data_IF_043889960445
#
_entry.id   IF_043889960445
#
_cell.length_a   1.000
_cell.length_b   1.000
_cell.length_c   1.000
_cell.angle_alpha   90.00
_cell.angle_beta   90.00
_cell.angle_gamma   90.00
#
_symmetry.space_group_name_H-M   'P 1'
#
loop_
_entity.id
_entity.type
_entity.pdbx_description
1 polymer ?
#
# COMPACT_ATOMS: atom_id res chain seq x y z
N UNK A 1 4.62 2.65 18.32
CA UNK A 1 4.26 2.95 16.82
C UNK A 1 3.90 2.14 16.30
N UNK A 2 2.98 2.06 15.37
CA UNK A 2 2.39 0.76 14.81
C UNK A 2 3.00 1.89 13.42
N UNK A 3 3.72 1.04 12.06
CA UNK A 3 4.40 1.36 11.52
C UNK A 3 4.31 0.22 9.98
N UNK A 4 3.72 0.22 8.94
CA UNK A 4 3.39 -0.90 7.63
C UNK A 4 4.75 -0.86 7.45
N UNK A 5 5.32 -2.01 7.32
CA UNK A 5 7.02 -2.66 6.82
C UNK A 5 6.50 -2.83 5.08
N UNK A 6 7.70 -2.12 4.14
CA UNK A 6 7.79 -2.46 2.91
C UNK A 6 8.10 -3.45 2.56
N UNK A 7 7.76 -4.72 1.80
CA UNK A 7 8.77 -5.97 1.97
C UNK A 7 10.28 -5.33 1.50
N UNK A 8 10.93 -4.56 1.06
CA UNK A 8 11.98 -4.38 0.67
C UNK A 8 12.62 -3.55 1.81
N UNK A 9 12.01 -3.15 2.94
CA UNK A 9 12.61 -3.17 4.16
C UNK A 9 12.84 -4.36 5.13
N UNK A 10 12.31 -5.56 4.92
CA UNK A 10 12.50 -6.75 5.62
C UNK A 10 13.65 -6.85 6.48
N UNK A 11 14.72 -7.00 5.51
CA UNK A 11 15.56 -7.00 5.53
C UNK A 11 16.85 -5.94 6.15
N UNK A 12 16.64 -4.46 6.02
CA UNK A 12 16.94 -3.70 6.81
C UNK A 12 17.32 -3.78 7.88
N UNK A 13 18.78 -3.19 8.42
CA UNK A 13 19.01 -3.00 9.46
C UNK A 13 18.47 -2.24 10.79
N UNK A 14 17.72 -0.98 9.73
CA UNK A 14 17.23 0.06 10.76
C UNK A 14 15.48 -0.59 10.78
N UNK A 15 14.99 -1.92 10.89
CA UNK A 15 13.76 -2.33 11.03
C UNK A 15 14.26 -2.98 12.27
N UNK A 16 15.23 -3.79 13.01
CA UNK A 16 16.13 -4.50 13.78
C UNK A 16 15.89 -2.74 14.45
N UNK A 17 16.88 -1.79 14.76
CA UNK A 17 17.09 -1.03 15.34
C UNK A 17 15.53 -0.43 15.74
N UNK A 18 14.17 0.00 14.81
CA UNK A 18 13.02 0.24 14.97
C UNK A 18 12.26 -0.73 16.24
N UNK A 19 12.58 -1.64 16.18
CA UNK A 19 11.93 -3.20 17.14
C UNK A 19 12.25 -2.61 18.16
N UNK A 20 14.00 -2.45 18.48
CA UNK A 20 15.09 -2.32 19.85
C UNK A 20 14.76 -1.64 20.36
N UNK A 21 14.56 -0.21 19.47
CA UNK A 21 13.99 1.09 20.24
C UNK A 21 13.19 0.93 21.53
N UNK A 22 11.91 0.51 21.13
CA UNK A 22 10.80 -0.12 21.88
C UNK A 22 9.85 -1.21 21.33
N UNK A 23 9.24 -1.96 23.15
CA UNK A 23 8.82 -2.82 22.76
C UNK A 23 6.86 -2.32 22.68
N UNK A 24 6.73 -1.05 22.31
CA UNK A 24 5.35 -0.51 21.89
C UNK A 24 5.87 -0.35 20.25
N UNK A 25 7.14 -0.52 19.54
CA UNK A 25 7.07 -0.53 18.07
C UNK A 25 6.48 -1.49 17.48
N UNK A 26 5.91 -1.35 16.43
CA UNK A 26 5.17 -2.82 15.80
C UNK A 26 5.24 -2.48 14.64
N UNK A 27 5.78 -3.66 13.88
CA UNK A 27 6.05 -4.04 12.34
C UNK A 27 4.30 -4.38 12.10
N UNK A 28 3.61 -3.73 11.14
CA UNK A 28 2.32 -4.00 10.65
C UNK A 28 2.78 -4.27 9.03
N UNK A 29 2.35 -5.45 8.98
CA UNK A 29 2.59 -6.50 7.36
C UNK A 29 0.88 -6.92 6.65
N UNK A 30 0.68 -5.68 6.28
CA UNK A 30 -0.33 -6.23 4.71
C UNK A 30 0.06 -7.57 4.15
N UNK A 31 -1.35 -8.05 3.68
CA UNK A 31 -1.27 -9.48 3.08
C UNK A 31 -0.16 -8.98 1.38
N UNK A 32 0.23 -8.02 1.19
CA UNK A 32 0.64 -7.70 -0.35
C UNK A 32 2.39 -8.41 0.17
N UNK A 33 2.93 -7.28 1.62
CA UNK A 33 4.25 -7.62 1.98
C UNK A 33 4.56 -9.41 1.66
N UNK A 34 3.50 -10.36 2.75
CA UNK A 34 3.75 -11.66 2.35
C UNK A 34 3.80 -12.25 0.79
N UNK A 35 2.73 -12.00 -0.04
CA UNK A 35 2.79 -11.82 -1.75
C UNK A 35 4.41 -11.91 -2.11
N UNK A 36 4.99 -10.60 -1.67
CA UNK A 36 5.91 -10.77 -2.35
C UNK A 36 7.57 -11.36 -1.79
N UNK A 37 7.14 -11.62 -0.56
CA UNK A 37 8.01 -12.88 -0.38
C UNK A 37 7.99 -14.10 -1.13
N UNK A 38 6.59 -14.76 -1.67
CA UNK A 38 6.53 -15.13 -2.42
C UNK A 38 6.73 -15.58 -4.10
N UNK A 39 8.08 -14.93 -4.30
CA UNK A 39 8.14 -14.34 -6.03
C UNK A 39 9.31 -15.22 -5.38
N UNK A 40 9.63 -15.91 -6.97
CA UNK A 40 11.10 -16.18 -6.99
C UNK A 40 11.22 -17.88 -6.54
N UNK A 41 12.73 -17.68 -5.50
CA UNK A 41 12.29 -18.82 -4.46
C UNK A 41 11.73 -18.59 -2.81
N UNK A 42 10.37 -18.90 -3.21
CA UNK A 42 9.54 -18.72 -1.69
C UNK A 42 10.39 -19.05 -0.37
N UNK A 43 10.99 -20.22 -0.60
CA UNK A 43 11.58 -20.97 0.79
C UNK A 43 12.16 -19.90 1.39
N UNK A 44 13.47 -19.90 0.25
CA UNK A 44 14.74 -18.51 0.72
C UNK A 44 14.30 -17.25 0.97
N UNK A 45 13.38 -17.04 0.04
CA UNK A 45 13.05 -15.63 -0.04
C UNK A 45 11.90 -15.13 1.57
N UNK A 46 11.08 -16.06 2.18
CA UNK A 46 10.35 -16.12 3.42
C UNK A 46 11.67 -16.46 4.42
N UNK A 47 12.54 -17.29 4.66
CA UNK A 47 13.41 -17.22 5.81
C UNK A 47 14.03 -16.58 5.71
N UNK A 48 14.14 -15.04 4.44
CA UNK A 48 15.20 -14.03 4.81
C UNK A 48 14.29 -12.86 4.88
N UNK A 49 13.48 -12.55 4.68
CA UNK A 49 12.71 -11.69 4.80
C UNK A 49 11.71 -11.58 6.25
N UNK A 50 11.77 -12.76 6.65
CA UNK A 50 11.07 -12.65 8.47
C UNK A 50 12.04 -12.71 9.10
N UNK A 51 13.09 -13.41 8.81
CA UNK A 51 14.48 -13.03 9.79
C UNK A 51 14.81 -12.41 10.68
N UNK A 52 14.49 -10.70 10.56
CA UNK A 52 14.32 -9.81 11.62
C UNK A 52 13.01 -9.99 12.39
N UNK A 53 12.32 -9.97 11.74
CA UNK A 53 10.85 -9.91 12.30
C UNK A 53 10.56 -10.87 13.75
N UNK A 54 11.08 -12.27 13.19
CA UNK A 54 10.84 -13.31 14.05
C UNK A 54 11.29 -13.48 15.60
N UNK A 55 12.77 -12.31 15.76
CA UNK A 55 13.14 -12.15 16.43
C UNK A 55 12.47 -11.28 17.46
N UNK A 56 11.05 -10.68 17.44
CA UNK A 56 10.38 -9.69 17.61
C UNK A 56 9.34 -10.05 17.48
N UNK A 57 8.65 -11.57 17.94
CA UNK A 57 7.54 -12.13 17.74
C UNK A 57 6.06 -10.94 18.41
N UNK A 58 6.46 -10.46 19.38
CA UNK A 58 5.08 -9.80 19.61
C UNK A 58 5.12 -8.28 19.26
N UNK A 59 6.10 -8.09 18.95
CA UNK A 59 5.98 -7.01 17.20
C UNK A 59 5.28 -6.85 16.14
N UNK A 60 4.28 -8.22 15.77
CA UNK A 60 4.55 -8.15 14.73
C UNK A 60 2.94 -8.35 14.70
N UNK A 61 2.46 -7.66 13.74
CA UNK A 61 0.75 -7.53 13.52
C UNK A 61 0.45 -7.98 12.23
N UNK A 62 0.17 -9.33 11.87
CA UNK A 62 -0.64 -9.48 10.26
C UNK A 62 -1.90 -8.61 9.76
N UNK A 63 -1.99 -8.05 8.91
CA UNK A 63 -3.29 -7.74 8.62
C UNK A 63 -4.16 -8.47 7.89
N UNK A 64 -5.51 -8.65 7.91
CA UNK A 64 -6.66 -9.41 7.04
C UNK A 64 -6.11 -9.45 5.52
N UNK A 65 -6.55 -10.51 4.68
CA UNK A 65 -6.48 -10.12 3.31
C UNK A 65 -7.41 -8.55 3.07
N UNK A 66 -6.19 -7.87 1.97
CA UNK A 66 -7.10 -6.65 1.28
C UNK A 66 -8.57 -6.75 1.07
N UNK A 67 -8.94 -8.20 0.42
CA UNK A 67 -10.66 -8.50 -0.45
C UNK A 67 -11.36 -8.22 1.08
N UNK A 68 -10.86 -8.94 2.10
CA UNK A 68 -12.02 -8.24 3.39
C UNK A 68 -11.57 -7.15 3.59
N UNK A 69 -10.79 -6.48 3.97
CA UNK A 69 -10.38 -5.22 4.31
C UNK A 69 -11.75 -4.36 3.70
N UNK A 70 -11.31 -4.50 2.66
CA UNK A 70 -11.78 -3.46 1.01
C UNK A 70 -13.63 -3.50 1.17
N UNK A 71 -14.14 -4.38 1.99
CA UNK A 71 -15.66 -4.70 1.74
C UNK A 71 -16.48 -4.03 3.24
N UNK A 72 -15.63 -3.56 4.08
CA UNK A 72 -15.59 -2.36 4.65
C UNK A 72 -15.25 -1.23 5.18
N UNK A 73 -16.37 -0.47 5.45
CA UNK A 73 -16.59 0.99 5.62
C UNK A 73 -15.45 1.24 7.01
N UNK A 74 -14.64 2.32 6.84
CA UNK A 74 -13.63 2.74 7.93
C UNK A 74 -14.02 3.72 8.65
N UNK A 75 -15.46 3.30 9.15
CA UNK A 75 -16.35 4.19 10.44
C UNK A 75 -16.37 3.99 11.75
N UNK A 76 -15.33 3.37 12.03
CA UNK A 76 -14.86 3.29 13.95
C UNK A 76 -13.69 3.48 14.34
N UNK A 77 -13.85 3.98 15.56
CA UNK A 77 -12.53 4.10 16.40
C UNK A 77 -11.49 2.96 16.93
N UNK A 78 -12.09 1.92 16.34
CA UNK A 78 -10.99 0.67 16.04
C UNK A 78 -11.26 0.00 14.87
N UNK A 79 -11.33 0.75 13.24
CA UNK A 79 -10.82 0.25 12.18
C UNK A 79 -9.52 -0.55 12.39
N UNK A 80 -8.38 0.00 13.03
CA UNK A 80 -7.33 -0.60 12.91
C UNK A 80 -7.11 -2.49 13.87
N UNK A 81 -7.94 -2.13 14.75
CA UNK A 81 -7.79 -3.32 15.24
C UNK A 81 -8.55 -4.24 14.52
N UNK A 82 -9.55 -3.79 13.90
CA UNK A 82 -10.39 -4.52 13.22
C UNK A 82 -9.92 -5.10 11.82
N UNK A 83 -8.67 -4.32 10.87
CA UNK A 83 -7.47 -4.74 10.23
C UNK A 83 -7.21 -6.28 10.27
N UNK A 84 -6.63 -6.29 11.72
CA UNK A 84 -5.55 -7.08 12.49
C UNK A 84 -6.29 -8.21 12.20
N UNK A 85 -5.58 -9.81 11.44
CA UNK A 85 -5.87 -11.17 11.51
C UNK A 85 -4.63 -11.23 12.64
N UNK A 86 -5.97 -11.92 14.10
CA UNK A 86 -5.40 -12.36 15.16
C UNK A 86 -4.81 -13.62 15.49
N UNK A 87 -5.63 -14.41 14.34
CA UNK A 87 -5.21 -15.61 14.66
C UNK A 87 -3.94 -15.67 13.92
N UNK A 88 -3.61 -15.22 12.88
CA UNK A 88 -2.61 -15.35 11.96
C UNK A 88 -1.29 -14.14 12.70
N UNK A 89 -1.69 -13.15 13.14
CA UNK A 89 -0.75 -12.72 14.11
C UNK A 89 -0.20 -13.21 15.38
N UNK A 90 -1.12 -14.56 15.78
CA UNK A 90 -0.65 -15.13 16.96
C UNK A 90 0.04 -16.21 16.63
N UNK A 91 0.22 -16.73 15.54
CA UNK A 91 0.85 -17.94 14.50
C UNK A 91 1.92 -17.91 14.12
N UNK A 92 2.31 -16.24 14.11
CA UNK A 92 3.50 -15.65 13.33
C UNK A 92 5.00 -16.51 13.33
N UNK A 93 5.21 -16.80 15.25
CA UNK A 93 6.26 -17.65 15.13
C UNK A 93 6.29 -18.85 14.61
N UNK A 94 4.96 -20.01 14.54
CA UNK A 94 4.94 -20.91 14.13
C UNK A 94 5.07 -21.25 12.90
N UNK A 95 4.89 -20.16 12.68
CA UNK A 95 4.67 -19.99 10.76
C UNK A 95 6.14 -19.67 10.73
N UNK A 96 6.85 -18.63 10.98
CA UNK A 96 8.69 -18.85 10.81
C UNK A 96 9.07 -19.94 11.25
N UNK A 97 8.90 -20.93 12.32
CA UNK A 97 8.79 -22.21 12.40
C UNK A 97 9.11 -23.27 11.21
N UNK A 98 7.65 -23.23 10.80
CA UNK A 98 7.69 -24.29 9.72
C UNK A 98 8.12 -23.56 8.37
N UNK A 99 8.69 -22.12 8.12
CA UNK A 99 9.86 -22.27 6.92
C UNK A 99 10.97 -22.40 7.52
N UNK A 100 11.59 -22.51 8.65
CA UNK A 100 12.84 -22.84 8.77
C UNK A 100 13.01 -24.50 8.25
N UNK A 101 12.20 -25.47 8.88
CA UNK A 101 11.58 -26.48 8.44
C UNK A 101 12.05 -26.49 7.36
N UNK A 102 10.89 -25.90 5.88
CA UNK A 102 11.32 -25.57 4.99
C UNK A 102 12.43 -25.75 3.95
N UNK A 103 13.47 -24.26 4.68
CA UNK A 103 14.79 -24.30 4.49
C UNK A 103 15.67 -24.95 4.44
N UNK A 104 15.35 -25.78 5.70
CA UNK A 104 16.40 -27.22 6.28
C UNK A 104 16.06 -28.69 5.72
N UNK A 105 14.81 -28.41 4.19
CA UNK A 105 14.85 -29.33 3.41
C UNK A 105 13.97 -30.73 3.78
N UNK A 106 12.68 -29.92 4.80
CA UNK A 106 11.86 -31.14 5.52
C UNK A 106 10.54 -30.75 3.58
N UNK A 107 10.17 -31.65 3.31
CA UNK A 107 9.53 -31.64 2.08
C UNK A 107 7.99 -31.01 2.13
N UNK A 108 7.19 -31.82 3.32
CA UNK A 108 5.94 -31.27 3.49
C UNK A 108 6.07 -29.66 3.89
N UNK A 109 6.73 -29.12 4.28
CA UNK A 109 6.75 -27.99 4.49
C UNK A 109 7.30 -26.95 3.48
N UNK A 110 8.18 -27.27 2.31
CA UNK A 110 8.40 -27.01 1.27
C UNK A 110 6.94 -27.01 0.14
N UNK A 111 6.54 -28.10 -0.11
CA UNK A 111 5.38 -28.19 -0.72
C UNK A 111 3.89 -27.31 -0.20
N UNK A 112 3.98 -27.27 0.72
CA UNK A 112 3.41 -26.17 1.59
C UNK A 112 3.58 -24.69 1.19
N UNK A 113 4.79 -24.07 1.23
CA UNK A 113 5.30 -23.07 0.68
C UNK A 113 4.72 -22.48 -0.92
N UNK A 114 5.12 -23.72 -1.89
CA UNK A 114 5.20 -23.79 -2.97
C UNK A 114 3.61 -23.37 -3.18
N UNK A 115 2.71 -24.41 -2.87
CA UNK A 115 1.36 -24.18 -3.32
C UNK A 115 0.70 -22.68 -2.93
N UNK A 116 1.22 -22.38 -1.71
CA UNK A 116 0.67 -20.84 -1.40
C UNK A 116 1.69 -19.90 -2.46
N UNK A 117 2.89 -20.24 -2.88
CA UNK A 117 3.90 -19.50 -4.30
C UNK A 117 2.80 -19.33 -5.19
N UNK A 118 1.93 -20.19 -5.75
CA UNK A 118 1.72 -20.54 -7.07
C UNK A 118 0.42 -19.66 -6.99
N UNK A 119 -0.30 -19.32 -5.77
CA UNK A 119 -1.43 -18.43 -6.11
C UNK A 119 -0.89 -16.96 -6.16
N UNK A 120 0.28 -16.57 -4.95
CA UNK A 120 0.60 -15.24 -5.09
C UNK A 120 0.96 -14.70 -6.47
N UNK A 121 1.37 -16.24 -7.30
CA UNK A 121 2.16 -15.57 -9.12
C UNK A 121 0.67 -15.34 -9.83
N UNK A 122 0.11 -16.24 -9.84
CA UNK A 122 -1.07 -15.74 -10.45
C UNK A 122 -1.76 -14.57 -10.06
N UNK A 123 -1.49 -14.13 -8.68
CA UNK A 123 -2.25 -12.59 -8.39
C UNK A 123 -1.63 -11.52 -9.34
N UNK A 124 0.02 -11.90 -9.01
CA UNK A 124 0.65 -11.02 -9.78
C UNK A 124 0.44 -10.80 -10.74
N UNK A 125 0.40 -12.07 -11.75
CA UNK A 125 0.28 -12.01 -13.12
C UNK A 125 -1.49 -11.42 -13.66
N UNK A 126 -2.33 -11.63 -13.04
CA UNK A 126 -3.17 -10.63 -13.19
C UNK A 126 -3.11 -9.30 -13.08
N UNK A 127 -2.86 -9.00 -11.87
CA UNK A 127 -2.17 -7.41 -11.41
C UNK A 127 -1.65 -6.29 -12.77
N UNK A 128 -0.74 -7.37 -13.22
CA UNK A 128 0.54 -7.53 -14.30
C UNK A 128 -0.37 -7.29 -15.77
N UNK A 129 -1.44 -7.75 -16.05
CA UNK A 129 -2.37 -7.63 -17.15
C UNK A 129 -3.19 -6.50 -16.84
N UNK A 130 -3.77 -6.24 -15.65
CA UNK A 130 -4.75 -5.38 -15.65
C UNK A 130 -4.21 -3.80 -15.73
N UNK A 131 -2.75 -3.61 -15.41
CA UNK A 131 -2.21 -2.60 -15.36
C UNK A 131 -2.04 -1.53 -16.67
N UNK A 132 -2.32 -2.87 -17.99
CA UNK A 132 -1.61 -2.56 -19.46
C UNK A 132 -3.03 -1.42 -19.29
N UNK A 133 -4.34 -0.46 -19.16
CA UNK A 133 -4.51 0.41 -19.09
C UNK A 133 -4.22 1.53 -18.70
N UNK A 134 -3.66 1.37 -17.84
CA UNK A 134 -2.63 2.78 -16.53
C UNK A 134 -2.15 3.68 -17.76
N UNK A 135 -1.58 3.69 -18.85
CA UNK A 135 -0.73 4.80 -19.87
C UNK A 135 -1.65 5.57 -20.63
N UNK A 136 -3.12 4.92 -20.45
CA UNK A 136 -3.91 5.87 -21.29
C UNK A 136 -5.03 6.47 -21.06
N UNK A 137 -4.94 5.77 -19.52
CA UNK A 137 -6.01 7.11 -18.25
C UNK A 137 -4.48 8.14 -18.03
N UNK A 138 -3.30 7.99 -17.89
CA UNK A 138 -2.56 9.01 -17.37
C UNK A 138 -2.60 10.05 -18.87
N UNK A 139 -2.53 9.55 -19.78
CA UNK A 139 -2.45 10.93 -21.09
C UNK A 139 -4.17 11.18 -20.95
N UNK A 140 -5.06 10.78 -20.70
CA UNK A 140 -6.19 11.74 -20.53
C UNK A 140 -6.12 12.59 -18.93
N UNK A 141 -5.96 12.23 -18.02
CA UNK A 141 -5.62 13.17 -17.00
C UNK A 141 -4.30 14.05 -17.14
N UNK A 142 -3.26 13.87 -18.05
CA UNK A 142 -2.37 15.15 -18.18
C UNK A 142 -2.70 16.19 -18.47
N UNK A 143 -3.39 16.09 -19.93
CA UNK A 143 -4.32 16.94 -20.53
C UNK A 143 -5.36 18.05 -19.89
N UNK A 144 -5.16 17.72 -17.99
CA UNK A 144 -6.07 18.60 -17.46
C UNK A 144 -5.10 19.48 -16.87
N UNK A 145 -3.90 19.25 -16.53
CA UNK A 145 -3.37 20.35 -16.14
C UNK A 145 -2.73 21.22 -17.64
N UNK A 146 -2.31 22.36 -16.85
CA UNK A 146 -1.88 23.57 -17.65
C UNK A 146 -0.32 23.42 -17.53
N UNK A 147 0.26 24.27 -18.39
CA UNK A 147 2.01 24.48 -17.75
C UNK A 147 2.23 25.48 -16.94
N UNK A 148 1.32 26.35 -16.39
CA UNK A 148 1.21 27.04 -15.04
C UNK A 148 1.01 25.94 -14.04
N UNK A 149 -0.11 25.03 -13.96
CA UNK A 149 -0.23 24.35 -12.94
C UNK A 149 0.75 22.88 -12.60
N UNK A 150 1.69 22.50 -13.62
CA UNK A 150 2.99 22.04 -13.68
C UNK A 150 4.13 22.38 -12.67
N UNK A 151 4.20 23.59 -13.30
CA UNK A 151 5.09 24.79 -12.83
C UNK A 151 5.37 24.91 -11.17
N UNK A 152 3.81 25.17 -10.79
CA UNK A 152 3.18 25.04 -9.68
C UNK A 152 3.86 24.06 -8.66
N UNK A 153 3.19 22.95 -9.62
CA UNK A 153 3.35 21.12 -8.63
C UNK A 153 5.02 21.12 -8.64
N UNK A 154 5.61 21.56 -9.33
CA UNK A 154 7.14 21.69 -8.97
C UNK A 154 7.76 22.14 -7.45
N UNK A 155 7.18 23.11 -7.61
CA UNK A 155 7.14 23.69 -6.55
C UNK A 155 6.76 22.69 -5.27
N UNK A 156 6.04 21.73 -5.31
CA UNK A 156 5.47 21.23 -4.17
C UNK A 156 4.47 21.25 -3.61
N UNK A 157 3.69 20.40 -3.17
CA UNK A 157 2.46 20.46 -2.84
C UNK A 157 1.79 21.64 -1.72
N UNK A 158 2.71 21.88 -1.02
CA UNK A 158 2.72 23.08 0.10
C UNK A 158 2.39 24.71 -0.36
N UNK A 159 3.34 24.43 -1.73
CA UNK A 159 3.15 25.70 -2.53
C UNK A 159 1.80 25.76 -3.59
N UNK A 160 1.11 24.88 -3.08
CA UNK A 160 -0.11 24.82 -4.69
C UNK A 160 -1.18 26.14 -3.74
N UNK A 161 -1.70 26.37 -4.77
CA UNK A 161 -2.61 27.43 -4.63
C UNK A 161 -3.85 26.87 -4.56
N UNK A 162 -4.77 27.93 -4.09
CA UNK A 162 -6.57 27.06 -3.38
C UNK A 162 -6.92 26.76 -4.90
N UNK A 163 -6.52 27.44 -6.03
CA UNK A 163 -7.52 26.86 -7.71
C UNK A 163 -7.13 25.45 -7.82
N UNK A 164 -5.42 25.14 -7.46
CA UNK A 164 -4.96 24.28 -8.34
C UNK A 164 -5.42 23.30 -6.48
N UNK A 165 -5.40 23.55 -5.64
CA UNK A 165 -5.87 22.95 -4.46
C UNK A 165 -7.10 22.03 -4.42
N UNK A 166 -7.98 22.87 -5.18
CA UNK A 166 -9.02 22.66 -5.35
C UNK A 166 -9.67 21.96 -6.54
N UNK A 167 -8.72 21.93 -7.80
CA UNK A 167 -8.43 21.02 -8.90
C UNK A 167 -8.10 19.48 -8.20
N UNK A 168 -6.70 19.53 -7.68
CA UNK A 168 -6.85 18.00 -7.46
C UNK A 168 -7.40 17.50 -6.50
N UNK A 169 -8.09 18.04 -5.66
CA UNK A 169 -8.96 17.45 -5.05
C UNK A 169 -10.59 16.99 -5.26
N UNK A 170 -10.46 17.49 -6.33
CA UNK A 170 -11.97 17.09 -7.25
C UNK A 170 -11.51 16.18 -8.12
N UNK A 171 -10.38 16.35 -8.58
CA UNK A 171 -9.53 14.85 -9.54
C UNK A 171 -9.57 13.49 -8.76
N UNK A 172 -9.34 13.74 -7.59
CA UNK A 172 -9.18 12.69 -6.55
C UNK A 172 -10.54 12.35 -6.26
N UNK A 173 -11.57 13.03 -5.74
CA UNK A 173 -12.70 12.82 -5.20
C UNK A 173 -13.64 11.98 -6.85
N UNK A 174 -13.46 12.60 -8.02
CA UNK A 174 -13.81 11.41 -9.10
C UNK A 174 -13.07 10.36 -9.41
N UNK A 175 -12.31 10.28 -8.79
CA UNK A 175 -11.53 9.21 -8.73
C UNK A 175 -11.60 8.01 -7.67
N UNK A 176 -12.03 8.16 -6.64
CA UNK A 176 -12.63 7.89 -5.72
C UNK A 176 -13.95 7.26 -5.93
N UNK A 177 -14.85 7.68 -6.55
CA UNK A 177 -16.04 7.22 -7.04
C UNK A 177 -16.33 6.74 -7.88
N UNK A 178 -15.61 6.81 -8.79
CA UNK A 178 -14.69 5.36 -9.98
C UNK A 178 -14.66 4.82 -9.53
N UNK A 179 -13.68 4.30 -8.26
CA UNK A 179 -12.82 3.75 -8.17
C UNK A 179 -13.84 2.20 -7.21
N UNK A 180 -14.71 2.80 -6.21
CA UNK A 180 -15.69 2.71 -5.21
C UNK A 180 -17.06 2.21 -6.15
N UNK A 181 -17.28 2.61 -7.26
CA UNK A 181 -18.59 2.18 -7.99
C UNK A 181 -18.13 0.76 -8.74
N UNK A 182 -16.64 0.40 -9.45
CA UNK A 182 -16.34 -0.37 -9.80
C UNK A 182 -15.96 -1.42 -9.15
N UNK A 183 -15.20 -1.40 -8.07
CA UNK A 183 -14.67 -2.42 -7.28
C UNK A 183 -15.89 -3.49 -6.86
N UNK A 184 -15.31 -4.99 -7.55
CA UNK A 184 -16.03 -6.07 -6.79
C UNK A 184 -16.59 -6.54 -5.57
N UNK A 185 -15.96 -6.24 -4.31
CA UNK A 185 -15.91 -6.34 -3.15
C UNK A 185 -16.60 -4.77 -2.55
N UNK A 186 -17.39 -3.79 -3.09
CA UNK A 186 -17.34 -2.43 -2.61
C UNK A 186 -19.06 -3.46 -2.61
N UNK A 187 -19.72 -3.07 -1.46
CA UNK A 187 -20.77 -3.65 -1.09
C UNK A 187 -21.88 -2.12 -0.91
N UNK A 188 -21.62 -1.45 -0.54
CA UNK A 188 -22.14 0.58 0.05
C UNK A 188 -21.24 1.09 -1.02
N UNK A 189 -22.21 2.28 -0.97
CA UNK A 189 -21.77 3.45 -1.80
C UNK A 189 -21.83 4.26 -0.23
N UNK A 190 -20.83 5.06 -0.34
CA UNK A 190 -20.50 6.25 1.31
C UNK A 190 -21.31 7.11 1.19
N UNK A 191 -22.62 8.17 1.10
CA UNK A 191 -22.91 8.90 1.27
C UNK A 191 -22.13 10.17 1.80
N UNK A 192 -21.29 10.16 2.26
CA UNK A 192 -20.72 11.56 2.97
C UNK A 192 -18.87 11.18 2.29
N UNK A 193 -18.46 12.70 1.96
CA UNK A 193 -17.20 12.47 1.12
C UNK A 193 -15.98 12.22 2.96
N UNK A 194 -16.02 12.56 3.52
CA UNK A 194 -15.20 11.97 4.33
C UNK A 194 -15.41 10.82 5.06
N UNK A 195 -16.37 9.47 4.53
CA UNK A 195 -16.67 8.41 4.73
C UNK A 195 -16.01 7.61 3.61
N UNK A 196 -16.00 8.44 2.73
CA UNK A 196 -15.79 7.60 1.12
C UNK A 196 -14.02 7.95 1.27
N UNK A 197 -13.40 8.57 1.32
CA UNK A 197 -11.96 8.83 1.62
C UNK A 197 -11.29 7.88 2.44
N UNK A 198 -11.79 7.44 3.78
CA UNK A 198 -11.64 6.73 4.45
C UNK A 198 -11.53 5.18 4.03
N UNK A 199 -11.95 4.85 3.05
CA UNK A 199 -12.03 3.39 2.46
C UNK A 199 -11.02 2.99 1.84
N UNK A 200 -10.35 2.38 1.84
CA UNK A 200 -9.27 1.65 1.39
C UNK A 200 -9.03 1.72 0.07
N UNK A 201 -9.94 1.43 -1.16
CA UNK A 201 -10.08 1.43 -2.47
C UNK A 201 -9.61 2.83 -2.73
N UNK A 202 -10.50 4.06 -2.01
CA UNK A 202 -9.92 5.06 -2.55
C UNK A 202 -8.73 5.94 -2.12
N UNK A 203 -8.51 5.51 -1.15
CA UNK A 203 -6.64 6.09 -0.45
C UNK A 203 -5.57 5.27 -1.27
N UNK A 204 -6.06 3.85 -1.99
CA UNK A 204 -5.05 3.84 -2.83
C UNK A 204 -5.51 4.05 -4.05
N UNK A 205 -6.46 5.16 -4.82
CA UNK A 205 -6.59 5.72 -5.84
C UNK A 205 -6.05 6.80 -5.79
N UNK A 206 -6.33 7.40 -4.28
CA UNK A 206 -5.16 8.80 -4.04
C UNK A 206 -3.66 8.69 -4.33
N UNK A 207 -3.78 7.62 -3.51
CA UNK A 207 -2.00 7.11 -3.84
C UNK A 207 -1.02 7.24 -5.41
N UNK A 208 -2.36 6.00 -6.18
CA UNK A 208 -1.96 6.30 -7.60
C UNK A 208 -2.15 7.49 -7.83
N UNK A 209 -3.06 8.12 -8.43
CA UNK A 209 -2.86 9.42 -8.86
C UNK A 209 -1.89 10.43 -8.42
N UNK A 210 -1.40 10.71 -7.24
CA UNK A 210 -0.13 11.08 -6.66
C UNK A 210 1.19 10.99 -7.48
N UNK A 211 0.98 9.23 -7.65
CA UNK A 211 2.00 9.04 -8.35
C UNK A 211 2.48 9.16 -9.68
N UNK A 212 0.81 9.60 -10.18
CA UNK A 212 0.69 9.96 -11.71
C UNK A 212 1.19 10.95 -11.88
N UNK A 213 0.92 11.85 -10.87
CA UNK A 213 1.38 13.79 -10.68
C UNK A 213 2.73 13.90 -10.77
N UNK A 214 3.54 12.70 -9.89
CA UNK A 214 5.18 12.65 -10.18
C UNK A 214 5.42 12.69 -11.26
N UNK A 215 4.94 11.13 -11.81
CA UNK A 215 5.07 10.83 -13.38
C UNK A 215 5.39 12.10 -14.25
N UNK A 216 3.95 12.69 -14.26
CA UNK A 216 3.71 13.95 -15.84
C UNK A 216 4.60 14.65 -15.58
N UNK A 217 5.03 15.27 -14.22
CA UNK A 217 6.62 16.21 -13.68
C UNK A 217 7.32 16.02 -13.96
N UNK A 218 8.26 14.52 -14.20
CA UNK A 218 9.48 13.96 -14.47
C UNK A 218 9.36 13.74 -16.01
N UNK A 219 7.95 13.64 -16.27
CA UNK A 219 8.43 13.46 -17.74
C UNK A 219 8.04 11.44 -18.06
N UNK A 220 8.14 11.15 -16.84
CA UNK A 220 8.34 9.31 -17.00
C UNK A 220 6.64 8.60 -17.22
N UNK A 221 5.55 9.60 -17.55
CA UNK A 221 4.41 8.80 -17.56
C UNK A 221 4.09 8.01 -19.20
N UNK A 222 5.01 8.06 -19.68
CA UNK A 222 4.70 7.81 -21.12
C UNK A 222 5.61 6.56 -21.40
N UNK A 223 6.40 5.56 -20.33
CA UNK A 223 7.48 4.85 -21.13
C UNK A 223 7.81 4.01 -20.14
N UNK A 224 6.51 3.71 -19.04
CA UNK A 224 6.56 2.54 -18.25
C UNK A 224 6.39 1.71 -18.11
N UNK A 225 7.05 0.34 -18.36
CA UNK A 225 6.71 -1.13 -18.75
C UNK A 225 5.90 -1.48 -17.81
N UNK A 226 5.14 -2.58 -18.31
CA UNK A 226 4.29 -3.43 -17.48
C UNK A 226 4.60 -3.67 -15.95
N UNK A 227 5.79 -4.42 -16.01
CA UNK A 227 6.47 -4.84 -14.81
C UNK A 227 6.69 -3.93 -13.79
N UNK A 228 7.04 -2.64 -14.29
CA UNK A 228 7.17 -1.72 -13.19
C UNK A 228 5.87 -0.69 -12.63
N UNK A 229 4.88 -1.02 -13.53
CA UNK A 229 3.79 -0.71 -13.03
C UNK A 229 2.93 -1.24 -11.99
N UNK A 230 2.91 -3.00 -12.07
CA UNK A 230 2.84 -3.91 -11.35
C UNK A 230 3.26 -3.39 -10.09
N UNK A 231 4.32 -3.65 -9.95
CA UNK A 231 5.66 -2.88 -8.91
C UNK A 231 4.89 -1.36 -7.98
N UNK A 232 4.48 -0.87 -8.97
CA UNK A 232 3.93 0.45 -8.45
C UNK A 232 2.59 0.45 -7.60
N UNK A 233 2.02 -0.59 -8.31
CA UNK A 233 0.56 -1.00 -7.58
C UNK A 233 0.80 -1.27 -6.46
N UNK A 234 1.74 -2.26 -6.29
CA UNK A 234 2.16 -3.02 -4.62
C UNK A 234 2.76 -1.67 -3.73
N UNK A 235 3.52 -0.47 -4.38
CA UNK A 235 4.22 0.55 -3.49
C UNK A 235 2.70 1.30 -3.26
N UNK A 236 1.64 1.56 -4.00
CA UNK A 236 0.52 2.32 -3.57
C UNK A 236 -0.38 1.74 -2.74
N UNK A 237 -0.07 -0.31 -2.45
CA UNK A 237 -1.52 -0.63 -1.51
C UNK A 237 -0.58 -0.24 -0.59
N UNK A 238 1.05 -0.43 -0.14
CA UNK A 238 1.80 -0.10 1.36
C UNK A 238 1.19 1.03 2.20
N UNK A 239 1.19 2.57 0.77
CA UNK A 239 0.89 3.74 1.42
C UNK A 239 -0.34 3.67 1.71
N UNK A 240 -1.42 3.19 0.90
CA UNK A 240 -2.90 2.78 1.52
C UNK A 240 -3.17 2.50 2.88
N UNK A 241 -1.84 1.53 2.65
CA UNK A 241 -2.06 1.07 4.43
C UNK A 241 -1.48 1.81 5.28
N UNK A 242 -0.67 2.29 5.34
CA UNK A 242 -0.01 3.30 6.40
C UNK A 242 -0.52 4.40 6.37
N UNK A 243 -1.80 4.91 5.84
CA UNK A 243 -2.25 5.77 6.21
C UNK A 243 -3.96 5.68 7.34
N UNK A 244 -3.24 4.59 7.99
CA UNK A 244 -4.51 4.09 8.65
C UNK A 244 -3.34 3.90 10.27
N UNK A 245 -2.12 3.75 10.06
CA UNK A 245 -1.30 3.39 11.09
C UNK A 245 -0.52 4.80 11.10
N UNK A 246 0.81 4.61 12.09
CA UNK A 246 1.76 5.46 12.23
C UNK A 246 2.96 6.04 11.40
N UNK A 247 2.54 5.25 10.37
CA UNK A 247 3.70 5.27 9.52
C UNK A 247 3.97 4.35 8.34
N UNK A 248 4.51 4.69 7.12
CA UNK A 248 5.60 3.53 6.60
C UNK A 248 6.84 3.33 6.95
N UNK A 249 7.53 2.08 6.65
CA UNK A 249 9.07 1.82 6.51
C UNK A 249 9.50 0.99 5.23
N UNK A 250 10.13 2.08 3.88
CA UNK A 250 10.19 1.53 2.98
C UNK A 250 11.24 2.39 2.34
N UNK A 251 12.35 1.75 2.05
CA UNK A 251 13.79 1.72 1.19
C UNK A 251 13.44 2.74 -0.07
N UNK A 252 12.26 3.01 -0.84
CA UNK A 252 12.02 3.56 -2.10
C UNK A 252 11.75 4.47 -1.74
N UNK A 253 12.42 6.09 -1.82
CA UNK A 253 12.56 7.52 -1.93
C UNK A 253 11.06 7.77 -2.50
N UNK A 254 10.72 7.78 -3.73
CA UNK A 254 9.12 7.69 -4.32
C UNK A 254 7.90 7.01 -3.69
N UNK A 255 8.44 6.03 -2.79
CA UNK A 255 7.10 5.35 -2.03
C UNK A 255 7.15 6.27 -1.12
N UNK A 256 7.91 6.87 -0.43
CA UNK A 256 8.06 7.78 0.85
C UNK A 256 7.55 9.13 0.78
N UNK A 257 7.90 9.56 -0.61
CA UNK A 257 7.59 11.21 -1.03
C UNK A 257 5.98 11.09 -1.71
N UNK A 258 5.26 9.85 -2.05
CA UNK A 258 3.80 9.87 -2.39
C UNK A 258 3.59 9.59 -1.23
N UNK A 259 3.85 9.33 0.26
CA UNK A 259 3.21 8.71 1.09
C UNK A 259 2.72 10.01 1.90
N UNK A 260 3.73 11.40 1.90
CA UNK A 260 3.78 12.53 2.35
C UNK A 260 2.72 13.08 1.55
N UNK A 261 2.71 13.06 0.07
CA UNK A 261 1.66 13.63 -0.50
C UNK A 261 0.70 13.66 -0.05
N UNK A 262 0.16 11.97 -0.06
CA UNK A 262 -1.13 11.69 0.29
C UNK A 262 -1.77 11.80 2.04
N UNK A 263 -0.59 12.49 2.57
CA UNK A 263 -1.03 12.62 4.07
C UNK A 263 -1.22 14.24 3.95
N UNK A 264 0.00 15.18 3.10
CA UNK A 264 -0.96 16.20 3.10
C UNK A 264 -2.38 16.78 2.44
N UNK A 265 -2.82 16.14 1.00
CA UNK A 265 -4.06 15.92 0.49
C UNK A 265 -5.19 15.60 2.00
N UNK A 266 -4.59 14.55 1.95
CA UNK A 266 -5.43 14.05 3.04
C UNK A 266 -6.19 14.53 4.13
N UNK A 267 -5.05 15.76 4.67
CA UNK A 267 -5.39 17.10 5.63
C UNK A 267 -6.30 18.37 4.74
N UNK A 268 -6.26 18.31 3.74
CA UNK A 268 -7.14 19.53 3.02
C UNK A 268 -8.28 18.60 2.95
N UNK A 269 -8.65 17.51 2.78
CA UNK A 269 -10.33 17.20 2.96
C UNK A 269 -10.82 16.84 4.38
N UNK A 270 -9.96 16.59 5.40
CA UNK A 270 -10.21 16.75 6.59
C UNK A 270 -10.37 17.94 6.92
N UNK A 271 -10.06 19.13 6.54
CA UNK A 271 -10.41 20.43 6.64
C UNK A 271 -11.60 21.03 6.12
N UNK A 272 -12.43 20.64 5.00
CA UNK A 272 -13.60 20.89 4.32
C UNK A 272 -14.60 20.32 4.91
N UNK A 273 -14.42 19.17 5.67
CA UNK A 273 -15.60 18.55 6.99
C UNK A 273 -15.99 19.46 7.64
N UNK A 274 -15.44 20.37 7.77
CA UNK A 274 -16.01 21.50 9.44
C UNK A 274 -16.28 22.70 9.01
N UNK A 275 -16.76 22.62 7.12
CA UNK A 275 -17.44 23.70 6.60
C UNK A 275 -18.85 23.08 6.23
#
# INVERSE_FOLDING_TARGET
MRKIIDANYFQSPDLTRYLETSKANIAVLPDIAGMEAYKGDPVRNLERSYEILHRFPQQVLILRGTRIIVKTAADTKNHTRWMVDKEQTAGFAQFYGQIKRAAGGDEPHIRAVQRTATDAVEHFNRVRRDVAEIPAAYDGMASIYTDADKRQLRMGLDHTSGPLRNKIVRQMLELTAFSLSKHPDVQDFPRRLDAAVRRLPARYSIANYLLFLRKLLSGGHRSVGSDHLASDVADMMYIAYATYFDGLLSKEKMVNEVYRDVLTVLSWIGQRAET
#
